data_IF_820374650673
#
_entry.id   IF_820374650673
#
_cell.length_a   1.000
_cell.length_b   1.000
_cell.length_c   1.000
_cell.angle_alpha   90.00
_cell.angle_beta   90.00
_cell.angle_gamma   90.00
#
_symmetry.space_group_name_H-M   'P 1'
#
loop_
_entity.id
_entity.type
_entity.pdbx_description
1 polymer ?
#
# COMPACT_ATOMS: atom_id res chain seq x y z
N UNK A 1 -19.31 12.49 42.03
CA UNK A 1 -19.16 13.56 41.09
C UNK A 1 -17.92 13.95 41.35
N UNK A 2 -17.25 14.55 40.69
CA UNK A 2 -16.77 14.39 39.07
C UNK A 2 -14.84 14.01 39.47
N UNK A 3 -14.08 13.82 38.10
CA UNK A 3 -14.49 13.74 36.95
C UNK A 3 -13.71 12.45 36.55
N UNK A 4 -13.57 11.88 35.06
CA UNK A 4 -12.41 10.85 34.48
C UNK A 4 -11.39 11.71 33.97
N UNK A 5 -10.45 11.49 33.67
CA UNK A 5 -9.18 11.74 32.70
C UNK A 5 -7.92 10.72 32.84
N UNK A 6 -7.88 9.58 32.58
CA UNK A 6 -8.18 8.83 30.76
C UNK A 6 -6.39 9.42 30.53
N UNK A 7 -5.58 8.50 30.39
CA UNK A 7 -4.09 8.75 29.81
C UNK A 7 -4.14 8.04 28.85
N UNK A 8 -4.53 8.96 27.38
CA UNK A 8 -4.86 8.40 26.42
C UNK A 8 -3.76 9.26 25.14
N UNK A 9 -2.54 9.12 25.84
CA UNK A 9 -1.32 9.60 24.75
C UNK A 9 -1.03 8.78 23.45
N UNK A 10 -1.57 8.28 23.10
CA UNK A 10 -1.28 7.49 21.60
C UNK A 10 -0.56 8.78 20.38
N UNK A 11 0.15 8.43 20.31
CA UNK A 11 0.95 9.39 19.24
C UNK A 11 0.32 9.27 17.53
N UNK A 12 -0.49 10.40 17.69
CA UNK A 12 -0.81 10.84 16.45
C UNK A 12 -0.20 11.56 15.91
N UNK A 13 1.09 11.43 15.86
CA UNK A 13 2.11 11.60 14.85
C UNK A 13 2.24 11.79 13.42
N UNK A 14 1.03 12.92 12.68
CA UNK A 14 1.32 13.02 11.50
C UNK A 14 0.63 11.87 10.51
N UNK A 15 -0.94 11.83 10.63
CA UNK A 15 -1.68 11.58 9.53
C UNK A 15 -1.34 13.31 8.27
N UNK A 16 -0.18 12.49 7.66
CA UNK A 16 0.02 13.39 6.15
C UNK A 16 -0.98 12.42 5.57
N UNK A 17 -1.91 12.59 4.79
CA UNK A 17 -2.84 12.16 3.76
C UNK A 17 -1.41 11.86 2.94
N UNK A 18 -1.15 10.12 3.41
CA UNK A 18 -0.46 9.71 2.25
C UNK A 18 -1.28 8.95 1.38
N UNK A 19 -0.14 9.54 -0.24
CA UNK A 19 -1.26 9.14 -1.00
C UNK A 19 -0.54 7.86 -1.49
N UNK A 20 -1.81 6.78 -1.57
CA UNK A 20 -1.97 5.28 -1.83
C UNK A 20 -1.59 5.61 -3.32
N UNK A 21 -0.65 4.38 -4.17
CA UNK A 21 -0.40 4.22 -5.52
C UNK A 21 -1.09 2.86 -5.08
N UNK A 22 -1.49 2.17 -6.28
CA UNK A 22 -2.17 1.43 -6.84
C UNK A 22 -0.81 0.38 -7.78
N UNK A 23 -0.56 -0.78 -6.77
CA UNK A 23 -0.01 -1.60 -7.94
C UNK A 23 -0.66 -2.70 -8.90
N UNK A 24 -0.43 -2.66 -9.59
CA UNK A 24 -1.12 -3.18 -10.81
C UNK A 24 -0.40 -3.68 -11.78
N UNK A 25 -0.44 -5.57 -11.89
CA UNK A 25 0.45 -6.28 -12.57
C UNK A 25 0.26 -5.88 -14.35
N UNK A 26 1.24 -6.08 -14.77
CA UNK A 26 1.69 -5.42 -16.33
C UNK A 26 1.45 -6.45 -17.23
N UNK A 27 1.52 -7.95 -16.89
CA UNK A 27 0.64 -9.01 -17.62
C UNK A 27 -0.63 -9.36 -17.38
N UNK A 28 -1.35 -9.23 -16.50
CA UNK A 28 -2.67 -9.76 -16.57
C UNK A 28 -3.76 -8.85 -16.18
N UNK A 29 -3.04 -7.43 -15.95
CA UNK A 29 -3.57 -6.13 -15.03
C UNK A 29 -4.54 -6.23 -13.99
N UNK A 30 -4.19 -7.56 -12.82
CA UNK A 30 -4.73 -7.86 -12.30
C UNK A 30 -3.99 -6.69 -10.88
N UNK A 31 -4.63 -6.51 -10.03
CA UNK A 31 -4.74 -5.66 -8.32
C UNK A 31 -3.64 -6.75 -7.54
N UNK A 32 -2.51 -5.97 -7.17
CA UNK A 32 -1.30 -6.43 -6.59
C UNK A 32 -1.40 -6.39 -5.12
N UNK A 33 -1.34 -5.22 -4.93
CA UNK A 33 -1.05 -4.30 -3.37
C UNK A 33 -1.31 -2.53 -3.82
N UNK A 34 -2.04 -2.47 -2.51
CA UNK A 34 -1.24 -0.89 -2.59
C UNK A 34 -0.29 -0.31 -1.64
N UNK A 35 -0.07 0.45 -1.88
CA UNK A 35 1.69 1.32 -1.31
C UNK A 35 1.70 2.99 -0.58
N UNK A 36 2.03 3.10 0.21
CA UNK A 36 2.06 4.75 0.28
C UNK A 36 3.20 5.50 -0.66
N UNK A 37 2.66 6.73 -1.46
CA UNK A 37 3.75 6.80 -2.56
C UNK A 37 3.78 8.65 -1.92
N UNK A 38 4.54 9.43 -3.09
CA UNK A 38 4.95 10.44 -2.92
C UNK A 38 3.84 11.13 -4.37
N UNK A 39 2.39 10.86 -4.38
CA UNK A 39 1.52 11.53 -5.39
C UNK A 39 1.86 10.27 -6.49
N UNK A 40 2.17 9.32 -6.52
CA UNK A 40 2.22 8.06 -7.77
C UNK A 40 0.65 7.33 -7.76
N UNK A 41 0.26 7.29 -8.69
CA UNK A 41 -1.33 6.75 -8.52
C UNK A 41 -1.68 5.45 -8.82
N UNK A 42 -0.74 5.14 -10.30
CA UNK A 42 -0.19 3.49 -10.27
C UNK A 42 0.96 3.00 -10.54
N UNK A 43 1.78 1.98 -10.09
CA UNK A 43 3.01 1.26 -9.79
C UNK A 43 2.34 0.18 -10.59
N UNK A 44 3.30 -0.25 -11.91
CA UNK A 44 3.31 -1.40 -12.96
C UNK A 44 4.68 -2.01 -12.11
N UNK A 45 3.80 -3.81 -11.85
CA UNK A 45 4.94 -4.67 -11.19
C UNK A 45 4.65 -5.69 -12.02
N UNK A 46 4.82 -7.16 -11.48
CA UNK A 46 4.31 -8.59 -11.95
C UNK A 46 3.79 -9.12 -10.10
N UNK A 47 2.44 -9.77 -11.06
CA UNK A 47 1.96 -10.80 -9.94
C UNK A 47 3.30 -12.62 -9.69
N UNK A 48 2.81 -12.63 -8.48
CA UNK A 48 3.17 -13.90 -8.32
C UNK A 48 2.50 -15.65 -8.70
N UNK A 49 1.20 -14.96 -9.75
CA UNK A 49 0.99 -15.77 -10.39
C UNK A 49 2.15 -16.68 -11.52
N UNK A 50 1.84 -18.10 -11.87
CA UNK A 50 3.12 -18.34 -12.93
C UNK A 50 2.82 -18.28 -13.87
N UNK A 51 1.60 -17.76 -14.57
CA UNK A 51 1.46 -17.52 -15.81
C UNK A 51 2.13 -15.68 -16.15
N UNK A 52 2.10 -15.48 -14.76
CA UNK A 52 3.00 -13.70 -15.02
C UNK A 52 4.17 -13.58 -14.52
N UNK A 53 4.62 -14.32 -13.77
CA UNK A 53 6.21 -14.65 -13.74
C UNK A 53 7.32 -14.57 -14.88
N UNK A 54 8.18 -14.00 -14.53
CA UNK A 54 9.17 -14.15 -16.00
C UNK A 54 9.68 -15.00 -16.13
N UNK A 55 9.48 -16.08 -17.38
CA UNK A 55 10.52 -17.72 -17.69
C UNK A 55 11.40 -16.78 -17.57
N UNK A 56 12.13 -17.65 -16.28
CA UNK A 56 13.68 -17.61 -16.25
C UNK A 56 14.46 -18.09 -17.64
N UNK A 57 14.13 -18.30 -18.57
CA UNK A 57 15.57 -18.78 -19.24
C UNK A 57 17.07 -18.62 -18.67
N UNK A 58 17.32 -19.84 -18.76
CA UNK A 58 18.18 -20.58 -17.53
C UNK A 58 19.51 -20.71 -18.62
#
# INVERSE_FOLDING_TARGET
>A
MKTMLNEGTGSLQGQRNQDLGLVICSKCGEMVDTLPTNGVKIIHGLCQSPSCSPQTEA
#
